data_IF_256977973909
#
_entry.id   IF_256977973909
#
_cell.length_a   1.000
_cell.length_b   1.000
_cell.length_c   1.000
_cell.angle_alpha   90.00
_cell.angle_beta   90.00
_cell.angle_gamma   90.00
#
_symmetry.space_group_name_H-M   'P 1'
#
loop_
_entity.id
_entity.type
_entity.pdbx_description
1 polymer ?
#
# COMPACT_ATOMS: atom_id res chain seq x y z
N UNK A 1 -15.82 16.59 -22.70
CA UNK A 1 -16.58 17.08 -21.10
C UNK A 1 -15.60 16.09 -20.67
N UNK A 2 -15.25 16.85 -19.14
CA UNK A 2 -14.72 16.75 -18.08
C UNK A 2 -15.19 15.51 -17.90
N UNK A 3 -15.15 14.33 -16.76
CA UNK A 3 -15.23 13.55 -16.26
C UNK A 3 -15.97 13.84 -15.14
N UNK A 4 -16.90 12.96 -14.14
CA UNK A 4 -17.34 13.34 -13.06
C UNK A 4 -16.94 12.41 -12.14
N UNK A 5 -16.12 12.20 -10.68
CA UNK A 5 -15.55 11.24 -9.99
C UNK A 5 -16.05 11.10 -8.85
N UNK A 6 -16.36 9.47 -8.19
CA UNK A 6 -16.78 9.36 -6.99
C UNK A 6 -15.54 8.52 -6.43
N UNK A 7 -14.97 9.26 -5.34
CA UNK A 7 -14.50 8.67 -4.39
C UNK A 7 -14.77 7.49 -3.49
N UNK A 8 -14.72 6.50 -3.21
CA UNK A 8 -15.68 5.87 -2.46
C UNK A 8 -14.60 4.67 -1.67
N UNK A 9 -14.61 5.35 -0.37
CA UNK A 9 -14.08 4.56 1.02
C UNK A 9 -15.12 4.32 1.89
N UNK A 10 -14.61 3.60 2.92
CA UNK A 10 -15.26 2.86 4.04
C UNK A 10 -14.73 4.18 5.38
N UNK A 11 -16.31 5.01 5.68
CA UNK A 11 -16.48 5.53 7.09
C UNK A 11 -16.52 4.85 8.11
N UNK A 12 -16.21 5.71 8.84
CA UNK A 12 -15.29 4.92 10.18
C UNK A 12 -14.81 4.09 10.56
N UNK A 13 -13.87 3.09 9.27
CA UNK A 13 -13.26 2.42 9.49
C UNK A 13 -12.98 1.64 11.55
N UNK A 14 -13.33 0.56 11.57
CA UNK A 14 -12.69 -0.53 12.92
C UNK A 14 -11.17 -0.73 12.64
N UNK A 15 -10.85 -0.70 11.63
CA UNK A 15 -9.74 -1.33 11.46
C UNK A 15 -8.49 -0.24 11.58
N UNK A 16 -8.84 0.66 10.15
CA UNK A 16 -7.45 1.26 10.17
C UNK A 16 -8.15 2.89 9.71
N UNK A 17 -7.29 3.94 9.88
CA UNK A 17 -7.81 5.06 9.28
C UNK A 17 -6.94 5.54 7.35
N UNK A 18 -6.27 4.23 7.15
CA UNK A 18 -5.51 4.42 6.01
C UNK A 18 -6.39 4.96 4.82
N UNK A 19 -7.37 3.98 4.70
CA UNK A 19 -7.90 3.85 3.47
C UNK A 19 -9.03 5.32 3.40
N UNK A 20 -9.36 6.50 4.55
CA UNK A 20 -10.13 7.11 4.91
C UNK A 20 -9.03 8.59 4.63
N UNK A 21 -7.89 8.38 5.35
CA UNK A 21 -6.86 9.44 4.77
C UNK A 21 -6.45 9.25 3.34
N UNK A 22 -6.02 8.06 2.83
CA UNK A 22 -5.93 8.50 1.30
C UNK A 22 -7.18 8.83 0.28
N UNK A 23 -8.10 8.76 0.21
CA UNK A 23 -9.63 8.49 0.12
C UNK A 23 -9.88 10.06 0.21
N UNK A 24 -9.68 10.85 1.15
CA UNK A 24 -9.38 12.31 1.58
C UNK A 24 -8.23 12.88 0.38
N UNK A 25 -7.25 12.38 0.85
CA UNK A 25 -6.39 12.84 -0.19
C UNK A 25 -6.14 13.43 -1.40
N UNK A 26 -6.59 11.50 -2.32
CA UNK A 26 -6.81 11.63 -3.59
C UNK A 26 -7.89 12.89 -3.88
N UNK A 27 -9.03 12.81 -3.32
CA UNK A 27 -10.23 13.34 -3.78
C UNK A 27 -9.87 14.72 -3.78
N UNK A 28 -9.22 15.65 -3.29
CA UNK A 28 -8.63 16.83 -3.06
C UNK A 28 -7.75 17.05 -4.27
N UNK A 29 -6.74 16.24 -4.05
CA UNK A 29 -5.47 16.42 -5.30
C UNK A 29 -6.99 16.20 -6.78
N UNK A 30 -7.59 15.85 -6.56
CA UNK A 30 -8.44 15.51 -7.87
C UNK A 30 -9.47 16.68 -8.34
N UNK A 31 -10.20 17.24 -6.92
CA UNK A 31 -10.72 18.17 -7.37
C UNK A 31 -9.81 19.59 -7.81
N UNK A 32 -8.49 19.85 -7.38
CA UNK A 32 -7.89 20.24 -7.54
C UNK A 32 -7.05 20.27 -8.94
N UNK A 33 -7.23 19.08 -9.65
CA UNK A 33 -6.63 18.96 -10.98
C UNK A 33 -6.74 19.77 -11.95
N UNK A 34 -8.27 19.86 -11.88
CA UNK A 34 -8.91 20.67 -13.60
C UNK A 34 -9.02 19.63 -14.47
N UNK A 35 -8.85 18.30 -14.35
CA UNK A 35 -8.52 17.21 -14.96
C UNK A 35 -10.70 16.34 -14.60
N UNK A 36 -11.33 17.11 -13.49
CA UNK A 36 -12.61 16.59 -13.48
C UNK A 36 -13.57 17.70 -13.52
N UNK A 37 -14.72 17.56 -13.93
CA UNK A 37 -16.18 18.11 -13.69
C UNK A 37 -16.13 18.82 -12.64
N UNK A 38 -16.72 17.86 -11.06
CA UNK A 38 -16.45 17.59 -10.06
C UNK A 38 -16.46 15.92 -9.51
N UNK A 39 -15.69 16.38 -8.18
CA UNK A 39 -15.27 15.13 -7.59
C UNK A 39 -16.16 14.82 -6.59
N UNK A 40 -16.54 13.76 -6.15
CA UNK A 40 -17.57 13.30 -5.01
C UNK A 40 -16.75 12.49 -4.09
N UNK A 41 -16.38 12.88 -2.85
CA UNK A 41 -15.99 11.97 -1.67
C UNK A 41 -17.17 11.37 -0.93
N UNK A 42 -17.11 10.04 -1.29
CA UNK A 42 -18.78 9.21 -0.81
C UNK A 42 -18.41 8.11 0.39
N UNK A 43 -18.54 8.20 1.62
CA UNK A 43 -18.59 7.59 2.74
C UNK A 43 -19.45 6.77 2.53
N UNK A 44 -19.30 5.32 2.81
CA UNK A 44 -20.24 4.21 3.18
C UNK A 44 -19.81 3.65 4.29
N UNK A 45 -20.53 2.57 5.30
CA UNK A 45 -20.26 1.95 5.89
C UNK A 45 -19.51 -0.04 5.24
N UNK A 46 -19.44 -0.57 6.29
CA UNK A 46 -18.96 -1.58 5.22
C UNK A 46 -19.98 -2.78 4.69
N UNK A 47 -21.03 -2.17 4.96
CA UNK A 47 -22.68 -3.15 4.32
C UNK A 47 -23.05 -2.03 2.52
N UNK A 48 -22.19 -1.13 2.52
CA UNK A 48 -22.35 0.19 1.51
C UNK A 48 -23.73 0.65 1.55
N UNK A 49 -24.00 0.72 2.78
CA UNK A 49 -25.05 1.84 2.98
C UNK A 49 -24.59 3.39 3.42
N UNK A 50 -25.89 3.90 2.84
CA UNK A 50 -25.33 5.62 2.93
C UNK A 50 -25.46 5.83 4.72
N UNK A 51 -24.94 6.91 5.19
CA UNK A 51 -24.11 7.37 6.39
C UNK A 51 -25.54 8.77 6.63
N UNK A 52 -25.77 8.77 7.38
CA UNK A 52 -26.89 9.96 8.19
C UNK A 52 -26.39 11.31 7.62
N UNK A 53 -26.93 12.17 6.86
CA UNK A 53 -26.41 13.60 6.20
C UNK A 53 -25.51 14.12 7.08
N UNK A 54 -25.69 14.03 8.33
CA UNK A 54 -25.51 15.45 9.80
C UNK A 54 -24.11 15.73 9.94
N UNK A 55 -23.12 14.67 10.05
CA UNK A 55 -21.46 14.60 9.98
C UNK A 55 -20.51 14.55 9.18
N UNK A 56 -20.80 15.56 8.05
CA UNK A 56 -19.53 15.56 6.99
C UNK A 56 -18.76 16.29 8.18
N UNK A 57 -17.44 15.87 8.03
CA UNK A 57 -16.25 16.30 9.27
C UNK A 57 -16.07 17.30 7.95
N UNK A 58 -16.10 18.23 7.55
CA UNK A 58 -15.53 19.70 6.50
C UNK A 58 -14.22 20.18 7.04
N UNK A 59 -13.67 20.59 6.28
CA UNK A 59 -11.79 20.76 6.60
C UNK A 59 -10.60 19.79 6.24
N UNK A 60 -10.77 18.94 5.98
CA UNK A 60 -9.75 18.53 5.28
C UNK A 60 -8.41 19.25 4.79
N UNK A 61 -6.86 19.24 5.31
CA UNK A 61 -6.34 19.87 4.61
C UNK A 61 -5.23 19.26 4.04
N UNK A 62 -4.62 18.99 2.62
CA UNK A 62 -3.69 18.23 2.08
C UNK A 62 -2.50 19.08 1.46
N UNK A 63 -1.20 18.43 1.29
CA UNK A 63 0.09 19.05 0.67
C UNK A 63 0.12 17.67 -0.12
N UNK A 64 0.10 18.36 -1.27
CA UNK A 64 0.17 17.80 -2.24
C UNK A 64 1.96 17.37 -2.63
N UNK A 65 2.07 16.64 -3.45
CA UNK A 65 3.98 15.99 -4.12
C UNK A 65 4.52 17.35 -4.22
N UNK A 66 3.56 18.18 -5.43
CA UNK A 66 4.24 19.71 -5.46
C UNK A 66 4.45 21.19 -4.89
N UNK A 67 4.08 20.57 -3.40
CA UNK A 67 4.02 21.68 -2.57
C UNK A 67 2.53 22.70 -2.56
N UNK A 68 1.49 22.24 -3.24
CA UNK A 68 0.55 22.51 -3.12
C UNK A 68 -0.17 22.52 -2.15
N UNK A 69 -0.81 23.73 -0.96
CA UNK A 69 -1.70 23.40 0.02
C UNK A 69 -3.36 23.34 -0.60
N UNK A 70 -3.96 22.12 -0.77
CA UNK A 70 -5.31 21.97 -0.65
C UNK A 70 -6.10 21.98 0.48
N UNK A 71 -7.49 22.52 0.15
CA UNK A 71 -8.14 22.94 1.57
C UNK A 71 -9.68 22.74 1.31
N UNK A 72 -10.14 21.56 1.38
CA UNK A 72 -11.71 21.18 1.49
C UNK A 72 -12.58 22.23 1.81
N UNK A 73 -12.50 23.39 2.66
CA UNK A 73 -13.35 24.57 2.97
C UNK A 73 -12.93 25.38 2.03
N UNK A 74 -12.31 25.89 1.28
CA UNK A 74 -12.20 26.61 -0.09
C UNK A 74 -12.22 26.37 -1.12
N UNK A 75 -12.94 25.31 -1.41
CA UNK A 75 -13.05 24.21 -2.88
C UNK A 75 -14.82 24.76 -2.48
N UNK A 76 -15.15 25.31 -3.91
CA UNK A 76 -16.53 25.16 -4.28
C UNK A 76 -17.25 24.09 -4.39
N UNK A 77 -18.31 24.05 -4.20
CA UNK A 77 -19.36 22.72 -4.01
C UNK A 77 -19.38 22.52 -5.02
N UNK A 78 -19.24 23.17 -6.14
CA UNK A 78 -19.38 22.94 -8.16
C UNK A 78 -18.45 22.11 -8.10
N UNK A 79 -17.17 21.63 -7.59
CA UNK A 79 -16.53 21.45 -7.89
C UNK A 79 -15.82 20.12 -7.23
N UNK A 80 -16.09 20.01 -5.62
CA UNK A 80 -15.79 19.43 -4.74
C UNK A 80 -17.00 19.30 -3.59
N UNK A 81 -17.51 18.05 -3.17
CA UNK A 81 -18.15 18.11 -2.40
C UNK A 81 -18.14 16.25 -1.42
N UNK A 82 -18.29 16.43 -0.37
CA UNK A 82 -18.15 15.42 0.75
C UNK A 82 -19.25 14.94 1.23
N UNK A 83 -20.04 13.39 0.78
CA UNK A 83 -21.38 13.20 1.78
C UNK A 83 -21.11 11.71 1.53
N UNK A 84 -22.17 11.20 2.59
CA UNK A 84 -22.94 9.76 2.68
C UNK A 84 -23.57 9.58 1.97
N UNK A 85 -24.56 10.16 0.77
CA UNK A 85 -25.56 9.49 0.29
C UNK A 85 -24.59 9.44 -1.32
N UNK A 86 -25.20 7.98 -1.20
CA UNK A 86 -24.45 6.66 -2.04
C UNK A 86 -25.19 7.31 -3.67
N UNK A 87 -25.77 8.12 -3.93
CA UNK A 87 -27.25 7.80 -4.66
C UNK A 87 -26.05 9.13 -5.71
N UNK A 88 -25.11 9.70 -5.28
CA UNK A 88 -24.39 10.69 -6.07
C UNK A 88 -23.21 9.76 -6.93
N UNK A 89 -23.43 8.79 -6.87
CA UNK A 89 -22.43 7.91 -7.57
C UNK A 89 -23.23 7.34 -8.53
N UNK A 90 -24.48 7.56 -9.37
CA UNK A 90 -25.30 7.63 -10.29
C UNK A 90 -24.64 8.55 -11.23
N UNK A 91 -24.26 9.79 -11.17
CA UNK A 91 -24.05 11.20 -11.89
C UNK A 91 -22.58 10.92 -12.03
N UNK A 92 -21.98 9.60 -11.68
CA UNK A 92 -20.17 9.99 -11.55
C UNK A 92 -19.89 8.80 -12.82
N UNK A 93 -18.85 9.34 -13.69
CA UNK A 93 -18.45 8.44 -14.94
C UNK A 93 -17.26 7.43 -14.67
N UNK A 94 -16.53 7.87 -13.24
CA UNK A 94 -15.17 6.89 -12.96
C UNK A 94 -15.60 7.12 -11.46
N UNK A 95 -15.48 5.47 -10.81
CA UNK A 95 -15.39 5.27 -9.54
C UNK A 95 -13.75 4.68 -9.41
N UNK A 96 -13.21 5.21 -7.94
CA UNK A 96 -12.01 5.00 -7.41
C UNK A 96 -12.52 4.53 -6.14
N UNK A 97 -12.07 2.91 -6.02
CA UNK A 97 -12.54 2.17 -4.72
C UNK A 97 -11.91 2.41 -3.61
N UNK A 98 -11.93 2.66 -2.52
CA UNK A 98 -10.72 2.62 -1.17
C UNK A 98 -11.65 2.25 -0.15
N UNK A 99 -12.24 1.01 -0.02
CA UNK A 99 -12.97 0.14 0.74
C UNK A 99 -12.26 -0.67 1.42
N UNK A 100 -13.00 -1.39 3.02
CA UNK A 100 -12.48 -1.88 3.27
C UNK A 100 -11.99 -3.33 2.24
N UNK A 101 -10.62 -4.29 3.12
CA UNK A 101 -10.98 -5.27 1.68
C UNK A 101 -11.92 -6.51 1.96
N UNK A 102 -12.18 -6.72 2.62
CA UNK A 102 -13.34 -7.38 3.43
C UNK A 102 -14.72 -7.04 2.79
N UNK A 103 -15.03 -5.58 2.74
CA UNK A 103 -16.27 -5.38 2.88
C UNK A 103 -16.38 -4.81 1.59
N UNK A 104 -15.05 -4.67 0.11
CA UNK A 104 -15.24 -5.01 -1.22
C UNK A 104 -16.02 -5.12 -1.73
N UNK A 105 -16.47 -6.31 -1.61
CA UNK A 105 -17.55 -7.35 -2.54
C UNK A 105 -19.07 -6.92 -1.89
N UNK A 106 -19.55 -6.97 -0.88
CA UNK A 106 -20.84 -6.57 -0.22
C UNK A 106 -21.10 -4.78 -0.82
N UNK A 107 -20.04 -4.33 -0.27
CA UNK A 107 -20.01 -2.94 -0.98
C UNK A 107 -20.30 -2.60 -2.77
N UNK A 108 -19.30 -3.60 -3.35
CA UNK A 108 -19.97 -3.28 -4.77
C UNK A 108 -21.10 -3.99 -5.33
N UNK A 109 -21.43 -4.97 -4.79
CA UNK A 109 -23.04 -5.96 -4.85
C UNK A 109 -24.19 -4.92 -4.67
N UNK A 110 -24.05 -4.00 -3.47
CA UNK A 110 -24.98 -3.14 -2.91
C UNK A 110 -25.08 -1.89 -3.87
N UNK A 111 -23.58 -1.36 -4.21
CA UNK A 111 -23.36 -0.03 -5.33
C UNK A 111 -24.98 -0.62 -6.79
N UNK A 112 -24.09 -1.72 -6.79
CA UNK A 112 -24.88 -2.28 -8.47
C UNK A 112 -26.34 -2.46 -8.27
N UNK A 113 -26.59 -3.28 -7.10
CA UNK A 113 -28.12 -3.05 -7.08
C UNK A 113 -28.66 -1.64 -6.60
N UNK A 114 -28.29 -0.95 -6.16
CA UNK A 114 -28.90 0.38 -5.67
C UNK A 114 -28.98 1.60 -6.48
N UNK A 115 -27.74 1.67 -7.45
CA UNK A 115 -27.74 2.49 -8.63
C UNK A 115 -28.03 2.15 -9.97
N UNK A 116 -28.62 2.95 -10.70
CA UNK A 116 -29.49 2.57 -12.12
C UNK A 116 -28.36 2.11 -12.73
N UNK A 117 -28.77 1.01 -13.49
CA UNK A 117 -27.73 0.38 -15.07
C UNK A 117 -27.85 1.33 -16.08
N UNK A 118 -27.04 1.29 -16.21
CA UNK A 118 -26.38 2.32 -17.03
C UNK A 118 -27.36 1.47 -18.63
N UNK A 119 -27.98 2.31 -19.32
CA UNK A 119 -29.14 2.18 -20.58
C UNK A 119 -27.91 1.53 -21.16
N UNK A 120 -28.36 0.70 -21.94
CA UNK A 120 -27.26 0.19 -23.54
C UNK A 120 -26.91 0.94 -24.27
N UNK A 121 -27.27 2.87 -24.42
CA UNK A 121 -26.83 3.87 -25.37
C UNK A 121 -25.83 4.16 -24.00
N UNK A 122 -25.81 4.34 -23.05
CA UNK A 122 -24.73 4.89 -22.49
C UNK A 122 -23.12 4.16 -21.95
N UNK A 123 -22.49 4.98 -22.32
CA UNK A 123 -21.00 4.44 -21.85
C UNK A 123 -20.75 3.84 -20.48
N UNK A 124 -19.98 2.58 -20.56
CA UNK A 124 -19.96 1.64 -19.61
C UNK A 124 -19.29 2.90 -18.43
N UNK A 125 -19.66 2.57 -17.26
CA UNK A 125 -18.89 3.33 -16.41
C UNK A 125 -17.51 2.61 -16.04
N UNK A 126 -16.72 3.10 -15.63
CA UNK A 126 -15.30 2.91 -15.22
C UNK A 126 -15.18 2.92 -13.85
N UNK A 127 -14.35 1.96 -13.08
CA UNK A 127 -14.50 1.54 -11.80
C UNK A 127 -13.08 1.50 -11.73
N UNK A 128 -12.27 2.36 -10.75
CA UNK A 128 -10.29 1.70 -10.32
C UNK A 128 -10.50 1.46 -9.23
N UNK A 129 -10.39 -0.15 -8.49
CA UNK A 129 -10.08 -0.75 -7.37
C UNK A 129 -8.52 -0.25 -7.09
N UNK A 130 -8.04 0.97 -5.65
CA UNK A 130 -7.15 1.27 -5.13
C UNK A 130 -6.39 0.55 -4.21
N UNK A 131 -7.47 -0.79 -4.09
CA UNK A 131 -6.68 -1.72 -3.22
C UNK A 131 -5.43 -2.06 -2.97
N UNK A 132 -4.85 -2.22 -2.05
CA UNK A 132 -3.51 -2.53 -1.94
C UNK A 132 -3.45 -4.53 -1.56
N UNK A 133 -4.28 -4.61 -1.37
CA UNK A 133 -4.52 -6.22 -1.43
C UNK A 133 -4.70 -6.96 -2.21
N UNK A 134 -3.89 -8.67 -2.32
CA UNK A 134 -4.25 -9.23 -3.61
C UNK A 134 -5.44 -9.87 -3.54
N UNK A 135 -6.18 -9.51 -2.73
CA UNK A 135 -7.87 -10.50 -2.47
C UNK A 135 -8.61 -10.57 -4.10
N UNK A 136 -9.52 -11.00 -4.43
CA UNK A 136 -10.96 -10.75 -5.18
C UNK A 136 -10.80 -9.86 -6.56
N UNK A 137 -10.15 -9.95 -7.11
CA UNK A 137 -9.61 -9.33 -8.39
C UNK A 137 -11.15 -9.78 -9.71
N UNK A 138 -10.72 -11.26 -9.45
CA UNK A 138 -11.63 -11.57 -10.67
C UNK A 138 -13.19 -11.62 -9.46
N UNK A 139 -13.70 -11.76 -8.61
CA UNK A 139 -14.70 -11.59 -8.27
C UNK A 139 -15.49 -10.36 -8.08
N UNK A 140 -14.40 -8.60 -8.09
CA UNK A 140 -14.72 -7.73 -8.21
C UNK A 140 -15.25 -7.63 -9.77
N UNK A 141 -14.84 -8.20 -10.67
CA UNK A 141 -15.51 -7.85 -12.09
C UNK A 141 -16.53 -8.79 -11.88
N UNK A 142 -16.98 -9.95 -11.30
CA UNK A 142 -18.63 -10.33 -11.19
C UNK A 142 -19.49 -10.04 -10.89
N UNK A 143 -19.02 -8.61 -9.71
CA UNK A 143 -19.79 -8.18 -8.69
C UNK A 143 -20.46 -6.79 -9.91
N UNK A 144 -19.41 -6.21 -10.72
CA UNK A 144 -20.05 -5.21 -11.51
C UNK A 144 -20.09 -5.18 -12.92
N UNK A 145 -20.92 -6.16 -13.57
CA UNK A 145 -20.71 -6.53 -15.19
C UNK A 145 -20.85 -5.45 -16.24
N UNK A 146 -21.82 -4.32 -15.26
CA UNK A 146 -22.11 -3.34 -16.56
C UNK A 146 -21.23 -2.08 -16.46
N UNK A 147 -19.78 -2.59 -15.89
CA UNK A 147 -18.94 -1.47 -15.96
C UNK A 147 -17.74 -2.15 -16.04
N UNK A 148 -16.45 -0.95 -16.24
CA UNK A 148 -15.51 -1.07 -17.13
C UNK A 148 -14.52 -1.24 -15.51
N UNK A 149 -14.10 -2.47 -15.06
CA UNK A 149 -13.50 -2.16 -13.72
C UNK A 149 -11.96 -2.46 -14.28
N UNK A 150 -11.11 -1.64 -13.80
CA UNK A 150 -9.76 -1.65 -13.51
C UNK A 150 -9.19 -2.22 -12.37
N UNK A 151 -8.33 -2.86 -12.39
CA UNK A 151 -7.10 -3.70 -11.37
C UNK A 151 -6.34 -2.90 -10.56
N UNK A 152 -6.45 -1.93 -9.65
CA UNK A 152 -4.72 -0.98 -9.17
C UNK A 152 -4.74 -1.02 -8.02
N UNK A 153 -3.61 -0.56 -7.94
CA UNK A 153 -3.88 0.34 -6.12
C UNK A 153 -2.54 1.46 -6.19
N UNK A 154 -2.41 1.52 -4.56
CA UNK A 154 -1.67 2.84 -4.11
C UNK A 154 -0.11 1.77 -3.49
N UNK A 155 1.10 2.41 -4.26
CA UNK A 155 1.88 2.62 -3.42
C UNK A 155 2.93 3.36 -2.27
N UNK A 156 1.80 4.14 -2.03
CA UNK A 156 2.05 4.73 -0.76
C UNK A 156 1.28 5.37 0.37
N UNK A 157 1.66 5.38 1.22
CA UNK A 157 0.29 5.68 2.14
C UNK A 157 0.09 7.50 2.66
N UNK A 158 -1.09 7.62 3.00
CA UNK A 158 -0.96 8.97 3.45
C UNK A 158 -1.21 9.26 4.85
N UNK A 159 -0.39 10.27 4.79
CA UNK A 159 -0.34 10.30 7.03
C UNK A 159 -0.74 11.38 7.17
N UNK A 160 -1.12 11.63 8.53
CA UNK A 160 -1.24 13.22 8.96
C UNK A 160 -0.09 13.87 9.64
N UNK A 161 0.22 14.68 9.59
CA UNK A 161 1.34 15.53 10.28
C UNK A 161 0.61 16.28 11.42
N UNK A 162 1.64 16.84 12.41
CA UNK A 162 1.10 17.10 13.59
C UNK A 162 0.16 18.39 13.45
N UNK A 163 -0.04 19.16 12.20
CA UNK A 163 -1.00 19.86 12.20
C UNK A 163 -2.29 19.30 11.72
N UNK A 164 -2.38 18.14 11.52
CA UNK A 164 -3.58 17.57 10.63
C UNK A 164 -3.59 17.70 9.29
N UNK A 165 -2.65 18.16 8.44
CA UNK A 165 -2.56 17.86 7.10
C UNK A 165 -2.28 16.69 6.67
N UNK A 166 -2.75 16.10 5.38
CA UNK A 166 -2.93 14.97 4.66
C UNK A 166 -1.26 15.17 3.68
N UNK A 167 -0.68 14.21 3.65
CA UNK A 167 0.43 14.02 2.71
C UNK A 167 1.08 12.46 2.74
N UNK A 168 1.92 12.44 1.51
CA UNK A 168 1.81 11.19 1.10
C UNK A 168 3.15 11.07 1.98
N UNK A 169 3.41 9.00 2.74
CA UNK A 169 4.80 8.74 3.38
C UNK A 169 5.86 8.65 2.68
N UNK A 170 5.61 8.59 1.41
CA UNK A 170 6.82 8.34 0.55
C UNK A 170 6.57 8.73 -0.87
N UNK A 171 7.72 8.78 -2.05
CA UNK A 171 7.32 9.07 -3.10
C UNK A 171 6.52 8.09 -4.02
N UNK A 172 6.09 7.12 -3.49
CA UNK A 172 5.49 5.66 -4.85
C UNK A 172 4.21 6.57 -5.76
N UNK A 173 3.43 5.89 -5.72
CA UNK A 173 3.12 6.14 -7.25
C UNK A 173 1.42 5.13 -7.33
N UNK A 174 0.79 5.82 -7.95
CA UNK A 174 -0.57 4.49 -8.55
C UNK A 174 0.14 3.72 -9.12
N UNK A 175 -0.70 2.12 -9.20
CA UNK A 175 -0.95 1.79 -10.19
C UNK A 175 -1.91 0.84 -11.36
N UNK A 176 -1.96 0.52 -12.51
CA UNK A 176 -3.29 0.21 -12.64
C UNK A 176 -2.98 -1.03 -14.04
N UNK A 177 -3.72 -2.10 -14.25
CA UNK A 177 -3.31 -2.83 -15.24
C UNK A 177 -3.71 -1.84 -16.47
N UNK A 178 -2.57 -2.91 -17.16
CA UNK A 178 -2.60 -2.53 -18.64
C UNK A 178 -4.38 -2.92 -19.16
N UNK A 179 -4.21 -1.81 -20.03
CA UNK A 179 -5.85 -2.11 -20.63
C UNK A 179 -5.54 -2.80 -21.51
N UNK A 180 -6.61 -3.63 -22.02
CA UNK A 180 -6.77 -4.57 -22.88
C UNK A 180 -7.86 -3.83 -24.06
N UNK A 181 -7.39 -4.45 -25.23
CA UNK A 181 -8.05 -3.48 -26.32
C UNK A 181 -9.80 -3.33 -26.05
N UNK A 182 -10.57 -4.36 -25.24
CA UNK A 182 -11.52 -4.10 -24.26
C UNK A 182 -11.90 -2.99 -23.54
N UNK A 183 -11.12 -2.96 -23.27
CA UNK A 183 -10.82 -1.52 -21.96
C UNK A 183 -10.06 -0.21 -22.48
N UNK A 184 -10.22 0.04 -23.72
CA UNK A 184 -9.70 1.20 -23.98
C UNK A 184 -10.22 2.14 -24.38
N UNK A 185 -11.50 2.28 -23.70
CA UNK A 185 -12.62 3.55 -23.56
C UNK A 185 -12.51 4.18 -22.37
N UNK A 186 -11.51 2.97 -21.18
CA UNK A 186 -11.45 3.58 -19.89
C UNK A 186 -10.01 3.94 -19.75
N UNK A 187 -9.29 4.96 -20.93
CA UNK A 187 -7.76 5.66 -21.06
C UNK A 187 -7.76 6.73 -20.06
N UNK A 188 -8.67 7.97 -20.16
CA UNK A 188 -9.27 8.47 -19.46
C UNK A 188 -9.36 8.54 -18.43
N UNK A 189 -9.66 7.41 -17.47
CA UNK A 189 -9.32 7.47 -15.87
C UNK A 189 -7.63 7.13 -15.49
N UNK A 190 -6.78 7.21 -16.09
CA UNK A 190 -5.69 7.15 -16.07
C UNK A 190 -5.12 8.23 -16.25
N UNK A 191 -5.73 9.52 -17.02
CA UNK A 191 -5.25 10.71 -17.16
C UNK A 191 -5.92 11.40 -16.04
N UNK A 192 -6.98 11.00 -15.60
CA UNK A 192 -7.90 11.95 -14.33
C UNK A 192 -6.64 11.44 -12.93
N UNK A 193 -6.18 10.37 -12.91
CA UNK A 193 -5.44 9.96 -11.90
C UNK A 193 -4.42 10.60 -11.65
N UNK A 194 -3.55 10.90 -13.38
CA UNK A 194 -2.31 11.44 -13.43
C UNK A 194 -2.70 12.91 -13.28
N UNK A 195 -3.92 13.42 -13.18
CA UNK A 195 -4.22 14.62 -12.87
C UNK A 195 -3.96 15.03 -10.87
N UNK A 196 -3.77 14.01 -10.46
CA UNK A 196 -3.63 13.73 -8.95
C UNK A 196 -2.00 14.81 -9.11
N UNK A 197 -1.10 14.69 -9.61
CA UNK A 197 0.23 15.16 -9.65
C UNK A 197 1.12 13.84 -9.35
N UNK A 198 0.38 12.82 -9.33
CA UNK A 198 0.87 11.37 -9.14
C UNK A 198 1.27 10.47 -10.07
N UNK A 199 2.42 9.89 -10.19
CA UNK A 199 2.78 8.86 -11.19
C UNK A 199 1.77 7.85 -11.50
N UNK A 200 0.94 7.20 -12.73
CA UNK A 200 0.08 6.28 -13.04
C UNK A 200 1.20 5.23 -13.35
N UNK A 201 1.18 3.81 -12.90
CA UNK A 201 2.19 3.01 -13.84
C UNK A 201 1.30 2.10 -14.29
N UNK A 202 1.08 2.00 -15.70
CA UNK A 202 0.32 0.88 -16.55
C UNK A 202 1.13 -0.61 -16.39
N UNK A 203 0.96 -1.49 -15.86
CA UNK A 203 1.46 -2.58 -16.09
C UNK A 203 0.46 -4.12 -16.46
N UNK A 204 0.88 -4.79 -16.75
CA UNK A 204 0.80 -6.31 -17.15
C UNK A 204 0.09 -7.34 -15.97
N UNK A 205 0.82 -7.42 -15.01
CA UNK A 205 1.34 -8.15 -13.90
C UNK A 205 0.97 -7.25 -13.01
N UNK A 206 -0.44 -7.52 -12.36
CA UNK A 206 -0.56 -6.44 -11.19
C UNK A 206 -0.21 -7.39 -10.10
N UNK A 207 -0.83 -8.75 -10.36
CA UNK A 207 -0.14 -9.51 -8.87
C UNK A 207 0.64 -9.43 -8.25
N UNK A 208 1.72 -9.11 -9.54
CA UNK A 208 3.66 -8.72 -8.95
C UNK A 208 3.27 -7.57 -8.16
N UNK A 209 3.20 -6.35 -8.51
CA UNK A 209 2.60 -5.43 -7.88
C UNK A 209 2.02 -5.41 -7.09
N UNK A 210 1.08 -5.97 -6.72
CA UNK A 210 0.46 -6.10 -5.35
C UNK A 210 1.04 -6.75 -4.21
N UNK A 211 2.09 -8.08 -4.81
CA UNK A 211 3.01 -8.73 -4.35
C UNK A 211 4.27 -7.81 -3.64
N UNK A 212 4.98 -7.15 -4.35
CA UNK A 212 5.67 -5.76 -4.05
C UNK A 212 5.50 -5.06 -3.14
N UNK A 213 4.42 -4.39 -3.19
CA UNK A 213 3.98 -3.29 -2.80
C UNK A 213 3.31 -3.69 -1.20
N UNK A 214 2.75 -5.42 -1.12
CA UNK A 214 2.40 -5.97 0.13
C UNK A 214 3.85 -6.76 1.09
N UNK A 215 4.26 -6.93 0.66
CA UNK A 215 6.46 -6.99 1.09
C UNK A 215 6.51 -5.65 1.76
N UNK A 216 7.66 -4.91 1.05
CA UNK A 216 6.95 -3.54 1.32
C UNK A 216 6.43 -2.93 2.55
N UNK A 217 5.17 -3.03 2.61
CA UNK A 217 4.55 -2.59 3.71
C UNK A 217 4.23 -3.38 5.06
N UNK A 218 5.12 -4.30 5.12
CA UNK A 218 5.65 -5.26 6.39
C UNK A 218 6.11 -4.46 6.96
N UNK A 219 7.13 -3.47 6.60
CA UNK A 219 7.88 -2.73 7.43
C UNK A 219 7.57 -1.81 8.13
N UNK A 220 5.90 -1.12 7.75
CA UNK A 220 5.50 -0.60 8.20
C UNK A 220 4.69 -1.08 9.64
N UNK A 221 4.43 -2.49 9.87
CA UNK A 221 3.64 -3.08 10.93
C UNK A 221 5.22 -3.13 11.96
N UNK A 222 6.11 -3.27 11.51
CA UNK A 222 7.47 -3.44 12.52
C UNK A 222 7.66 -2.35 13.46
N UNK A 223 7.77 -1.37 12.51
CA UNK A 223 7.72 0.55 12.65
C UNK A 223 6.93 0.74 13.92
N UNK A 224 5.70 0.26 13.46
CA UNK A 224 4.49 0.63 14.49
C UNK A 224 4.70 0.17 16.20
N UNK A 225 5.08 -1.64 15.84
CA UNK A 225 5.10 -2.59 17.26
C UNK A 225 6.69 -1.41 17.69
N UNK A 226 7.37 -1.09 17.07
CA UNK A 226 8.90 -0.57 18.07
C UNK A 226 8.37 0.75 18.48
N UNK A 227 7.31 1.48 17.86
CA UNK A 227 6.76 2.93 18.05
C UNK A 227 8.08 3.71 17.27
N UNK A 228 8.72 3.53 16.54
CA UNK A 228 10.07 4.12 15.78
C UNK A 228 9.08 4.89 14.58
N UNK A 229 9.89 5.66 14.16
CA UNK A 229 9.56 5.93 12.52
C UNK A 229 10.28 5.42 11.63
N UNK A 230 9.53 5.28 10.44
CA UNK A 230 10.37 4.37 9.25
C UNK A 230 11.49 4.80 8.88
N UNK A 231 12.07 5.88 9.05
CA UNK A 231 13.23 6.18 8.93
C UNK A 231 14.74 5.91 10.33
N UNK A 232 14.03 5.89 11.41
CA UNK A 232 14.52 5.55 12.58
C UNK A 232 14.83 4.27 12.73
N UNK A 233 13.51 3.27 12.15
CA UNK A 233 13.05 1.92 12.11
C UNK A 233 14.33 1.25 10.84
N UNK A 234 14.53 1.83 10.15
CA UNK A 234 15.58 1.74 8.96
C UNK A 234 17.25 1.86 9.12
N UNK A 235 17.42 2.78 10.45
CA UNK A 235 18.54 2.96 10.64
C UNK A 235 19.02 2.34 12.04
N UNK A 236 17.96 1.21 12.48
CA UNK A 236 18.53 0.50 13.56
C UNK A 236 18.31 -0.82 12.66
N UNK A 237 19.47 -1.95 13.11
CA UNK A 237 19.71 -3.00 12.52
C UNK A 237 18.97 -4.47 12.62
N UNK A 238 18.56 -3.97 13.74
CA UNK A 238 17.62 -4.93 14.45
C UNK A 238 16.14 -5.36 13.54
N UNK A 239 15.63 -4.01 13.48
CA UNK A 239 14.28 -4.02 12.35
C UNK A 239 14.98 -4.46 11.09
N UNK A 240 15.94 -3.90 10.37
CA UNK A 240 15.99 -4.40 9.21
C UNK A 240 16.57 -5.48 8.68
N UNK A 241 17.04 -6.62 10.23
CA UNK A 241 17.00 -7.51 10.38
C UNK A 241 15.62 -8.64 10.00
N UNK A 242 14.56 -7.86 11.35
CA UNK A 242 13.08 -8.34 11.04
C UNK A 242 12.09 -8.12 9.77
N UNK A 243 12.66 -7.54 9.46
CA UNK A 243 12.00 -6.81 7.66
C UNK A 243 12.43 -7.93 6.56
N UNK A 244 13.95 -7.97 6.73
CA UNK A 244 14.82 -8.71 6.00
C UNK A 244 14.44 -10.49 5.78
N UNK A 245 13.73 -10.67 7.21
CA UNK A 245 13.17 -12.05 7.30
C UNK A 245 11.50 -12.28 6.59
N UNK A 246 11.18 -11.19 7.60
CA UNK A 246 9.97 -10.83 6.29
C UNK A 246 9.94 -10.99 4.92
N UNK A 247 10.90 -10.29 4.15
CA UNK A 247 11.00 -9.98 2.86
C UNK A 247 11.44 -11.57 2.04
N UNK A 248 12.36 -12.22 3.09
CA UNK A 248 12.62 -13.43 2.88
C UNK A 248 11.85 -14.50 2.40
N UNK A 249 10.76 -14.81 3.91
CA UNK A 249 9.71 -15.32 3.83
C UNK A 249 8.51 -15.20 2.61
N UNK A 250 8.19 -13.77 2.60
CA UNK A 250 7.39 -13.56 1.02
C UNK A 250 7.72 -14.39 -0.03
N UNK A 251 9.08 -13.77 -0.57
CA UNK A 251 9.75 -14.18 -2.11
C UNK A 251 9.72 -15.46 -1.68
N UNK A 252 10.06 -16.44 -0.49
CA UNK A 252 10.25 -18.00 -1.48
C UNK A 252 8.67 -18.10 -1.38
N UNK A 253 7.75 -17.94 -0.65
CA UNK A 253 6.34 -18.15 -0.84
C UNK A 253 6.01 -17.65 -2.23
N UNK A 254 5.89 -16.28 -2.83
CA UNK A 254 5.92 -16.06 -4.11
C UNK A 254 6.40 -17.39 -5.10
N UNK A 255 7.91 -17.28 -5.12
CA UNK A 255 8.65 -18.42 -5.75
C UNK A 255 8.02 -19.70 -6.00
N UNK A 256 7.45 -19.92 -4.84
CA UNK A 256 6.73 -21.43 -4.37
C UNK A 256 5.22 -21.32 -5.31
N UNK A 257 4.74 -20.38 -5.89
CA UNK A 257 3.04 -19.90 -5.53
C UNK A 257 3.27 -20.00 -7.63
N UNK A 258 4.69 -19.30 -8.08
CA UNK A 258 4.64 -19.03 -9.50
C UNK A 258 5.53 -20.75 -10.17
N UNK A 259 6.04 -21.19 -8.88
CA UNK A 259 6.12 -22.85 -10.08
C UNK A 259 5.08 -23.59 -9.58
N UNK A 260 4.47 -23.36 -8.74
CA UNK A 260 2.64 -24.52 -8.81
C UNK A 260 1.97 -24.00 -9.95
N UNK A 261 1.86 -22.32 -10.38
CA UNK A 261 1.47 -21.91 -11.36
C UNK A 261 1.61 -22.16 -12.98
N UNK A 262 3.03 -22.16 -13.07
CA UNK A 262 3.83 -22.51 -14.38
C UNK A 262 3.43 -24.23 -14.39
N UNK A 263 3.46 -25.22 -13.17
CA UNK A 263 3.68 -26.79 -13.15
C UNK A 263 2.21 -27.12 -14.02
N UNK A 264 0.73 -26.16 -13.26
CA UNK A 264 -0.55 -26.14 -13.63
C UNK A 264 -0.58 -26.02 -15.20
N UNK A 265 0.17 -25.31 -15.35
CA UNK A 265 0.44 -24.57 -17.17
C UNK A 265 0.86 -25.50 -17.92
N UNK A 266 0.30 -26.57 -18.44
CA UNK A 266 1.21 -27.37 -19.64
C UNK A 266 1.73 -26.66 -20.98
N UNK A 267 1.08 -25.69 -21.62
CA UNK A 267 1.17 -24.62 -22.36
C UNK A 267 2.62 -23.87 -22.64
N UNK A 268 3.37 -24.44 -23.28
CA UNK A 268 4.72 -23.70 -23.20
C UNK A 268 5.12 -22.31 -23.60
N UNK A 269 4.07 -21.54 -23.71
CA UNK A 269 4.60 -20.00 -23.16
C UNK A 269 5.35 -19.59 -21.95
N UNK A 270 6.53 -19.56 -22.37
CA UNK A 270 7.98 -19.94 -21.19
C UNK A 270 7.37 -18.45 -20.59
N UNK A 271 7.04 -19.44 -19.45
CA UNK A 271 7.04 -18.35 -18.19
C UNK A 271 8.16 -17.56 -17.93
N UNK A 272 8.17 -16.42 -18.32
CA UNK A 272 8.81 -15.01 -17.53
C UNK A 272 9.29 -15.46 -16.54
N UNK A 273 9.98 -15.28 -16.05
CA UNK A 273 11.21 -15.00 -14.91
C UNK A 273 10.40 -14.16 -14.17
N UNK A 274 9.10 -14.68 -13.20
CA UNK A 274 8.33 -13.77 -12.61
C UNK A 274 8.55 -12.75 -11.44
N UNK A 275 8.94 -12.09 -10.85
CA UNK A 275 9.47 -11.17 -9.78
C UNK A 275 7.88 -10.62 -9.24
N UNK A 276 8.09 -10.27 -7.43
CA UNK A 276 7.72 -9.47 -7.13
C UNK A 276 7.98 -8.11 -7.59
N UNK A 277 7.29 -7.20 -8.20
CA UNK A 277 7.29 -5.82 -8.78
C UNK A 277 7.54 -4.75 -7.71
N UNK A 278 8.01 -3.83 -7.38
CA UNK A 278 8.67 -3.00 -6.25
C UNK A 278 8.54 -2.01 -7.16
N UNK A 279 8.39 -1.30 -8.63
CA UNK A 279 8.76 -0.57 -9.20
C UNK A 279 7.79 1.22 -9.14
N UNK A 280 6.25 0.72 -8.36
CA UNK A 280 5.54 1.84 -7.93
C UNK A 280 5.85 2.43 -6.85
N UNK A 281 6.66 1.51 -5.86
CA UNK A 281 7.42 2.41 -4.17
C UNK A 281 8.56 3.00 -4.77
N UNK A 282 9.49 1.64 -5.32
CA UNK A 282 10.90 2.04 -5.45
C UNK A 282 11.51 1.75 -6.73
N UNK A 283 12.75 2.13 -7.47
CA UNK A 283 13.16 1.34 -8.37
C UNK A 283 13.73 0.65 -7.92
N UNK A 284 13.87 0.01 -6.44
CA UNK A 284 14.93 -1.23 -6.20
C UNK A 284 13.86 -2.81 -6.18
N UNK A 285 14.13 -3.49 -6.82
CA UNK A 285 13.78 -5.06 -6.67
C UNK A 285 13.70 -5.40 -4.94
N UNK A 286 12.81 -5.97 -4.50
CA UNK A 286 12.56 -7.00 -3.76
C UNK A 286 13.78 -7.56 -3.31
N UNK A 287 14.80 -8.50 -4.17
CA UNK A 287 15.98 -8.74 -4.10
C UNK A 287 17.41 -8.02 -3.84
N UNK A 288 16.76 -6.61 -4.67
CA UNK A 288 17.89 -5.88 -3.87
C UNK A 288 18.02 -4.67 -2.67
N UNK A 289 16.76 -4.95 -2.17
CA UNK A 289 16.26 -4.41 -0.71
C UNK A 289 17.02 -5.40 -0.04
N UNK A 290 16.77 -6.87 -0.24
CA UNK A 290 17.54 -7.67 0.41
C UNK A 290 18.68 -8.08 0.93
N UNK A 291 19.88 -7.44 -0.44
CA UNK A 291 21.38 -7.11 -0.88
C UNK A 291 21.57 -6.18 0.65
N UNK A 292 20.80 -4.73 0.69
CA UNK A 292 21.14 -3.42 0.96
C UNK A 292 20.38 -3.75 2.83
N UNK A 293 19.77 -4.30 2.90
CA UNK A 293 19.27 -4.28 4.10
C UNK A 293 20.47 -5.10 5.68
N UNK A 294 21.04 -5.85 5.04
CA UNK A 294 21.77 -6.37 5.82
C UNK A 294 22.78 -6.07 6.56
N UNK A 295 23.03 -4.82 5.91
CA UNK A 295 24.49 -4.03 5.77
C UNK A 295 25.05 -3.18 6.99
N UNK A 296 26.50 -3.79 7.51
CA UNK A 296 27.02 -2.36 8.58
C UNK A 296 26.03 -1.14 8.03
N UNK A 297 25.74 -0.84 9.85
CA UNK A 297 25.15 0.52 9.96
C UNK A 297 25.72 2.18 9.35
N UNK A 298 27.27 1.68 9.33
CA UNK A 298 27.69 2.70 8.39
C UNK A 298 27.78 3.15 7.38
N UNK A 299 27.63 1.67 6.55
CA UNK A 299 27.82 1.98 4.97
C UNK A 299 25.72 2.29 5.07
N UNK A 300 24.96 1.35 5.41
CA UNK A 300 23.79 1.91 5.56
C UNK A 300 23.47 3.05 5.69
N UNK A 301 24.14 3.64 6.50
CA UNK A 301 23.26 4.99 7.05
C UNK A 301 23.54 6.39 6.62
N UNK A 302 25.50 6.05 6.04
CA UNK A 302 25.62 7.36 5.07
C UNK A 302 25.71 6.73 3.84
N UNK A 303 25.36 5.86 3.12
CA UNK A 303 25.45 5.30 1.49
C UNK A 303 23.85 5.31 1.19
N UNK A 304 23.25 4.07 2.09
CA UNK A 304 21.96 3.83 1.33
C UNK A 304 20.41 4.85 1.59
N UNK A 305 20.61 5.17 2.61
CA UNK A 305 19.44 5.96 3.02
C UNK A 305 20.09 7.04 2.58
N UNK A 306 21.13 7.75 2.38
CA UNK A 306 21.26 8.97 1.41
C UNK A 306 21.09 9.29 0.25
N UNK A 307 21.20 8.08 -0.17
CA UNK A 307 21.80 7.58 -2.11
C UNK A 307 20.47 7.44 -2.60
N UNK A 308 19.76 6.22 -2.09
CA UNK A 308 18.29 5.26 -2.45
C UNK A 308 17.36 5.82 -1.65
N UNK A 309 16.24 5.74 -2.82
CA UNK A 309 14.66 6.21 -2.04
C UNK A 309 14.66 4.67 -2.14
N UNK A 310 14.11 3.74 -0.91
CA UNK A 310 13.57 2.87 -0.68
C UNK A 310 12.04 2.02 -0.71
N UNK A 311 11.23 3.68 -0.79
CA UNK A 311 10.08 3.81 -1.65
C UNK A 311 9.02 3.47 -0.08
N UNK A 312 9.94 3.58 1.18
CA UNK A 312 8.82 3.42 2.27
C UNK A 312 8.88 4.87 3.40
N UNK A 313 9.80 5.89 3.24
CA UNK A 313 9.65 7.21 3.58
C UNK A 313 9.96 7.95 2.82
N UNK A 314 9.48 9.38 3.20
CA UNK A 314 9.99 10.82 2.32
C UNK A 314 10.60 11.94 3.74
N UNK A 315 11.64 12.41 3.25
CA UNK A 315 12.92 12.97 3.85
C UNK A 315 12.22 13.72 5.10
N UNK A 316 11.12 14.26 4.67
CA UNK A 316 10.44 15.80 5.26
C UNK A 316 9.07 15.25 6.47
N UNK A 317 8.43 13.97 6.24
CA UNK A 317 7.72 13.83 7.14
C UNK A 317 7.91 13.28 8.81
N UNK A 318 7.07 14.16 9.58
CA UNK A 318 6.55 12.79 10.90
C UNK A 318 6.62 11.16 10.41
N UNK A 319 7.99 10.73 10.48
CA UNK A 319 8.31 9.49 9.58
C UNK A 319 7.19 8.47 9.78
N UNK A 320 6.15 8.54 10.61
CA UNK A 320 5.63 7.58 11.36
C UNK A 320 4.25 6.77 10.12
N UNK A 321 4.36 5.62 9.77
CA UNK A 321 3.03 4.64 9.12
C UNK A 321 1.75 4.99 9.60
N UNK A 322 0.83 4.99 9.00
CA UNK A 322 -0.86 4.93 9.61
C UNK A 322 -1.00 4.20 10.61
N UNK A 323 0.05 3.00 10.64
CA UNK A 323 -0.34 1.62 11.39
C UNK A 323 0.19 2.38 12.73
N UNK A 324 1.19 3.27 12.70
CA UNK A 324 1.26 3.23 14.12
C UNK A 324 0.49 4.82 14.66
N UNK A 325 -0.21 5.28 14.00
CA UNK A 325 -1.29 6.34 14.45
C UNK A 325 -2.79 5.51 15.16
N UNK A 326 -2.38 4.10 14.09
CA UNK A 326 -3.75 3.32 14.15
C UNK A 326 -3.66 2.76 15.59
N UNK A 327 -2.36 2.33 16.41
CA UNK A 327 -2.25 1.79 17.13
C UNK A 327 -2.03 2.84 18.50
N UNK A 328 -1.91 4.00 18.31
CA UNK A 328 -2.34 4.92 19.41
C UNK A 328 -3.56 5.88 19.33
N UNK A 329 -4.43 4.81 18.08
CA UNK A 329 -5.70 5.90 18.57
C UNK A 329 -6.78 5.48 19.34
N UNK A 330 -7.39 6.38 19.64
CA UNK A 330 -8.28 6.35 20.78
C UNK A 330 -10.10 5.95 20.62
N UNK A 331 -10.97 5.65 20.54
CA UNK A 331 -10.84 3.97 20.72
C UNK A 331 -9.20 3.93 20.04
N UNK A 332 -9.15 2.47 20.74
CA UNK A 332 -7.82 2.02 19.41
C UNK A 332 -8.54 0.99 18.69
N UNK A 333 -8.20 1.09 17.57
CA UNK A 333 -8.03 0.44 16.26
C UNK A 333 -7.43 -1.23 16.28
N UNK A 334 -7.86 -1.83 15.33
CA UNK A 334 -7.47 -3.51 15.04
C UNK A 334 -6.24 -3.51 13.94
N UNK A 335 -5.99 -2.61 13.25
CA UNK A 335 -4.85 -2.47 12.60
C UNK A 335 -5.64 -3.08 11.07
N UNK A 336 -5.23 -3.36 9.78
CA UNK A 336 -5.26 -3.90 8.45
C UNK A 336 -4.50 -5.20 8.42
N UNK A 337 -3.83 -5.27 9.48
CA UNK A 337 -2.98 -6.70 9.34
C UNK A 337 -3.38 -7.63 8.65
N UNK A 338 -4.37 -8.44 9.91
CA UNK A 338 -5.15 -9.66 9.48
C UNK A 338 -5.91 -9.72 7.80
N UNK A 339 -6.18 -8.52 7.59
CA UNK A 339 -6.88 -8.25 6.16
C UNK A 339 -6.05 -8.46 4.94
N UNK A 340 -4.94 -7.34 4.98
CA UNK A 340 -3.92 -7.43 4.21
C UNK A 340 -3.36 -8.67 3.88
N UNK A 341 -2.56 -9.25 5.41
CA UNK A 341 -1.98 -10.28 4.78
C UNK A 341 -3.02 -11.91 4.64
N UNK A 342 -3.75 -12.03 5.16
CA UNK A 342 -4.78 -13.13 4.73
C UNK A 342 -4.26 -14.27 3.60
N UNK A 343 -4.35 -13.42 2.40
CA UNK A 343 -3.94 -14.21 1.14
C UNK A 343 -2.53 -14.93 1.35
N UNK A 344 -1.42 -14.08 1.84
CA UNK A 344 -0.37 -15.02 2.19
C UNK A 344 -0.27 -16.10 3.11
N UNK A 345 -0.82 -16.25 4.07
CA UNK A 345 -1.06 -16.91 5.58
C UNK A 345 -2.11 -18.16 4.69
N UNK A 346 -3.42 -18.23 3.90
CA UNK A 346 -3.97 -18.84 3.22
C UNK A 346 -2.87 -19.76 2.23
N UNK A 347 -2.32 -18.80 1.32
CA UNK A 347 -1.30 -19.45 0.06
C UNK A 347 0.19 -20.80 1.16
N UNK A 348 0.61 -20.15 1.89
CA UNK A 348 1.66 -20.45 2.72
C UNK A 348 0.97 -22.10 3.21
N UNK A 349 -0.14 -21.74 4.25
CA UNK A 349 -0.80 -23.06 4.67
C UNK A 349 -1.16 -23.78 3.89
N UNK A 350 -1.92 -23.96 2.30
CA UNK A 350 -1.80 -24.07 0.92
C UNK A 350 -0.70 -24.82 1.04
N UNK A 351 0.86 -24.76 1.16
CA UNK A 351 1.93 -25.00 0.57
C UNK A 351 2.96 -25.40 1.89
N UNK A 352 2.13 -26.01 2.83
CA UNK A 352 2.79 -26.41 4.18
C UNK A 352 4.17 -25.13 4.60
N UNK A 353 4.28 -24.35 4.39
CA UNK A 353 5.51 -23.28 4.25
C UNK A 353 5.03 -22.14 5.89
N UNK A 354 6.33 -22.37 6.03
CA UNK A 354 6.26 -21.53 7.81
C UNK A 354 6.47 -19.84 7.47
N UNK A 355 5.94 -19.24 8.15
CA UNK A 355 6.25 -17.67 7.82
C UNK A 355 6.29 -16.84 9.08
N UNK A 356 7.42 -17.19 10.00
CA UNK A 356 7.82 -17.16 11.47
C UNK A 356 7.95 -15.58 11.64
N UNK A 357 8.39 -14.68 10.75
CA UNK A 357 8.31 -13.58 11.11
C UNK A 357 7.30 -12.75 10.91
N UNK A 358 6.40 -13.47 10.10
CA UNK A 358 4.91 -13.05 9.79
C UNK A 358 4.05 -13.30 11.05
N UNK A 359 4.32 -14.62 11.07
CA UNK A 359 3.42 -15.01 12.49
C UNK A 359 3.78 -14.32 13.78
N UNK A 360 5.14 -13.89 13.92
CA UNK A 360 5.52 -13.09 15.34
C UNK A 360 4.43 -11.73 15.23
N UNK A 361 4.55 -11.12 14.04
CA UNK A 361 3.97 -9.45 13.65
C UNK A 361 2.33 -9.97 14.07
N UNK A 362 1.38 -11.12 13.32
CA UNK A 362 0.49 -11.44 13.56
C UNK A 362 -0.05 -11.40 15.29
N UNK A 363 1.00 -12.47 16.22
CA UNK A 363 0.48 -12.82 17.04
C UNK A 363 0.91 -11.35 18.13
N UNK A 364 1.80 -10.92 17.95
CA UNK A 364 2.01 -9.42 18.94
C UNK A 364 1.43 -8.44 18.60
N UNK A 365 1.12 -8.22 17.51
CA UNK A 365 -0.20 -7.47 17.66
C UNK A 365 -1.54 -7.43 17.46
N UNK A 366 -1.82 -8.87 17.94
CA UNK A 366 -2.95 -9.28 18.54
C UNK A 366 -2.97 -9.23 20.11
N UNK A 367 -1.17 -9.51 20.46
CA UNK A 367 -0.85 -9.15 22.32
C UNK A 367 -1.53 -7.70 22.38
N UNK A 368 -0.78 -6.97 21.61
CA UNK A 368 -0.36 -5.75 21.98
C UNK A 368 -2.28 -5.15 22.07
N UNK A 369 -3.20 -5.77 20.95
CA UNK A 369 -4.61 -4.85 21.16
C UNK A 369 -5.43 -5.35 22.24
N UNK A 370 -4.74 -6.95 22.76
CA UNK A 370 -5.81 -7.43 23.96
C UNK A 370 -5.23 -6.82 25.07
N UNK A 371 -4.35 -6.67 25.28
CA UNK A 371 -3.32 -5.79 26.70
C UNK A 371 -4.51 -4.33 26.35
N UNK A 372 -4.35 -3.47 25.40
CA UNK A 372 -5.02 -2.08 25.13
C UNK A 372 -6.17 -2.19 25.28
N UNK A 373 -7.26 -3.07 25.11
CA UNK A 373 -8.55 -3.11 25.27
C UNK A 373 -8.93 -3.17 26.49
N UNK A 374 -7.90 -3.90 27.51
CA UNK A 374 -8.41 -4.52 29.01
C UNK A 374 -8.16 -3.01 29.87
N UNK A 375 -6.85 -2.45 29.25
CA UNK A 375 -6.38 -0.99 29.78
C UNK A 375 -7.54 -0.13 29.47
N UNK A 376 -8.14 -0.06 28.95
CA UNK A 376 -9.10 0.92 28.10
C UNK A 376 -10.24 0.69 28.69
N UNK A 377 -10.80 -0.96 29.43
CA UNK A 377 -11.66 -1.39 30.20
C UNK A 377 -11.68 -0.86 31.65
N UNK A 378 -10.41 -0.91 32.30
CA UNK A 378 -10.23 -0.66 33.65
C UNK A 378 -9.87 0.85 33.56
N UNK A 379 -10.13 1.87 32.88
CA UNK A 379 -10.51 3.38 32.86
C UNK A 379 -8.77 4.13 32.82
N UNK A 380 -7.69 2.92 32.76
CA UNK A 380 -6.01 2.81 32.49
C UNK A 380 -6.04 3.56 31.67
N UNK A 381 -6.29 5.30 31.56
CA UNK A 381 -5.66 6.29 30.04
C UNK A 381 -4.22 6.35 30.12
N UNK A 382 -2.99 4.97 29.96
CA UNK A 382 -2.09 5.00 30.20
C UNK A 382 -1.67 5.49 28.75
N UNK A 383 -1.19 6.73 28.39
CA UNK A 383 -1.26 7.11 27.17
C UNK A 383 0.23 6.32 26.83
N UNK A 384 0.91 5.36 27.03
CA UNK A 384 1.94 4.78 26.77
C UNK A 384 1.53 4.31 25.61
N UNK A 385 2.69 4.53 24.43
CA UNK A 385 2.39 4.26 23.02
C UNK A 385 3.46 3.04 23.12
N UNK A 386 2.77 1.81 22.65
CA UNK A 386 3.53 0.57 22.28
C UNK A 386 5.08 0.77 21.46
N UNK A 387 5.65 0.32 22.45
CA UNK A 387 7.28 0.41 22.19
C UNK A 387 7.90 -0.93 22.45
N UNK A 388 8.25 -1.95 21.76
CA UNK A 388 8.79 -3.08 22.01
C UNK A 388 10.06 -2.49 21.66
N UNK A 389 11.38 -3.07 22.27
CA UNK A 389 12.75 -3.25 21.88
C UNK A 389 12.79 -3.84 20.60
N UNK A 390 12.92 -3.70 19.30
CA UNK A 390 13.52 -3.90 17.99
C UNK A 390 14.40 -5.79 18.73
N UNK A 391 15.46 -6.04 19.92
CA UNK A 391 16.35 -6.97 19.93
C UNK A 391 15.24 -7.85 20.50
N UNK A 392 14.00 -7.86 21.25
CA UNK A 392 13.11 -8.55 21.97
C UNK A 392 12.30 -9.23 20.43
N UNK A 393 11.56 -8.82 19.74
CA UNK A 393 11.18 -8.70 18.78
C UNK A 393 11.96 -9.55 17.47
N UNK A 394 13.33 -9.56 17.41
CA UNK A 394 14.28 -10.41 16.76
C UNK A 394 14.31 -11.53 17.52
N UNK A 395 14.57 -11.15 18.61
CA UNK A 395 14.88 -12.75 19.42
C UNK A 395 13.82 -13.82 19.24
N UNK A 396 12.84 -13.46 19.72
CA UNK A 396 11.37 -14.56 18.76
C UNK A 396 11.41 -15.01 17.48
N UNK A 397 12.36 -14.58 16.48
CA UNK A 397 12.30 -15.07 14.93
C UNK A 397 13.40 -15.72 14.90
N UNK A 398 13.93 -16.62 14.29
CA UNK A 398 14.84 -17.78 14.15
C UNK A 398 15.30 -17.22 12.47
N UNK A 399 16.36 -16.45 12.23
CA UNK A 399 16.60 -15.87 11.09
C UNK A 399 17.08 -17.07 10.43
N UNK A 400 16.40 -16.69 8.75
CA UNK A 400 16.89 -17.95 7.54
C UNK A 400 18.36 -17.91 7.40
N UNK A 401 18.88 -18.83 6.97
CA UNK A 401 20.49 -18.47 6.68
C UNK A 401 20.33 -17.97 5.09
N UNK A 402 19.33 -17.80 4.54
CA UNK A 402 19.26 -17.01 3.56
C UNK A 402 19.04 -15.36 3.76
N UNK A 403 18.82 -15.08 4.90
CA UNK A 403 19.15 -13.80 5.16
C UNK A 403 20.30 -12.83 4.32
N UNK A 404 21.67 -13.07 5.17
CA UNK A 404 22.78 -12.67 4.43
C UNK A 404 23.64 -13.54 3.58
N UNK A 405 22.66 -14.37 3.26
CA UNK A 405 23.88 -15.14 1.56
C UNK A 405 23.65 -14.31 0.33
N UNK A 406 22.76 -14.05 0.38
CA UNK A 406 22.54 -12.74 -1.03
C UNK A 406 23.80 -11.90 -1.17
N UNK A 407 23.58 -10.73 0.61
CA UNK A 407 24.39 -9.75 0.39
C UNK A 407 25.47 -10.55 0.69
N UNK A 408 26.27 -11.12 1.09
CA UNK A 408 27.51 -11.62 1.49
C UNK A 408 27.70 -12.03 0.01
N UNK A 409 27.16 -13.04 -0.41
CA UNK A 409 28.03 -12.69 -2.44
C UNK A 409 27.85 -11.67 -3.09
N UNK A 410 26.94 -10.84 -2.93
CA UNK A 410 27.42 -9.40 -3.45
C UNK A 410 28.40 -8.62 -2.99
N UNK A 411 28.85 -8.86 -1.60
CA UNK A 411 30.13 -8.17 -1.34
C UNK A 411 31.46 -8.76 -1.51
N UNK A 412 31.23 -10.18 -1.56
CA UNK A 412 32.27 -10.95 -2.75
C UNK A 412 32.25 -10.34 -3.67
N UNK A 413 31.38 -10.56 -4.64
CA UNK A 413 31.87 -9.69 -6.05
C UNK A 413 32.13 -8.72 -6.11
N UNK A 414 31.75 -7.87 -5.43
CA UNK A 414 31.85 -6.17 -5.94
C UNK A 414 33.43 -6.08 -5.01
N UNK A 415 33.97 -6.72 -4.13
CA UNK A 415 34.86 -7.17 -3.55
C UNK A 415 36.18 -7.29 -4.25
N UNK A 416 35.70 -8.49 -4.99
CA UNK A 416 36.71 -9.37 -5.53
C UNK A 416 36.82 -8.56 -7.40
N UNK A 417 35.61 -7.60 -7.99
CA UNK A 417 35.86 -7.27 -8.60
C UNK A 417 36.86 -5.87 -8.45
N UNK A 418 36.37 -5.26 -7.84
CA UNK A 418 37.42 -3.96 -7.11
C UNK A 418 38.88 -4.49 -6.96
N UNK A 419 39.22 -5.37 -6.80
CA UNK A 419 40.70 -5.81 -6.30
C UNK A 419 41.18 -6.45 -7.35
N UNK A 420 40.50 -7.12 -8.41
CA UNK A 420 40.91 -7.52 -9.87
C UNK A 420 41.39 -6.20 -10.82
N UNK A 421 40.05 -5.13 -10.80
CA UNK A 421 40.35 -3.57 -11.82
C UNK A 421 41.36 -3.28 -11.12
N UNK A 422 41.90 -3.05 -9.83
CA UNK A 422 42.78 -2.40 -9.01
C UNK A 422 44.22 -3.03 -9.61
N UNK A 423 44.32 -4.44 -9.61
CA UNK A 423 45.39 -5.07 -10.01
C UNK A 423 45.87 -5.13 -11.93
N UNK A 424 44.62 -4.92 -12.15
CA UNK A 424 44.77 -4.59 -13.76
C UNK A 424 45.22 -3.40 -14.29
N UNK A 425 44.65 -1.87 -13.62
CA UNK A 425 45.21 -1.19 -13.43
C UNK A 425 46.48 -0.61 -12.78
N UNK A 426 47.16 -1.50 -12.18
CA UNK A 426 48.43 -1.50 -11.58
C UNK A 426 49.26 -1.95 -12.80
N UNK A 427 48.42 -2.99 -13.43
CA UNK A 427 49.55 -3.72 -14.13
C UNK A 427 49.46 -2.97 -15.79
N UNK A 428 48.57 -1.96 -15.63
CA UNK A 428 48.30 -1.40 -17.09
C UNK A 428 49.43 -0.01 -17.37
N UNK A 429 50.02 0.44 -15.82
CA UNK A 429 49.58 1.83 -15.57
C UNK A 429 50.98 2.08 -14.72
N UNK A 430 51.31 0.43 -14.13
CA UNK A 430 52.54 0.62 -13.33
C UNK A 430 53.73 -0.48 -13.91
N UNK A 431 53.37 -1.06 -15.04
CA UNK A 431 54.22 -1.90 -15.69
C UNK A 431 54.02 -1.35 -17.11
#
# INVERSE_FOLDING_TARGET
MLPRVGVVYTRDSALSREDAQLAQYVSLCLAASGRCAKTWLVGLNNDGKSIDKNESKTGAVALRCDGAVLDSGKLSTEIYEETGDCTKLNECDLWLLMVETDATLKVTEFLHKTLKKTDEKQAKRVVISLQTTMRRLAQLNSALPDSIVLHGGVAFQVVKDDKGMLRPLCNGCFFVERLSKEKTSALYALDVLEGTGIQVLSRHNIQAMKWGCTMLRSFYYINALTGKSVLDGLRDRKTRFLFLQALVEMDELFQAVMASVTAANKSGRGSGDSSPDTSAATLFPVRSLMVLLPLPDWIFNSFVLRVFDLGLGAPSSTDKSVISSDLSAIPPLKTNFEAEFRDIFELATGRNMTLPALKMLQTTLSSVRKQQLLEHKDGVSSRTPVRIDSGVLLAEVKLSPHCTAASRTFFLKVFATFVLTLLLGLYLFVW
#
